data_IF_250084196144
#
_entry.id   IF_250084196144
#
_cell.length_a   1.000
_cell.length_b   1.000
_cell.length_c   1.000
_cell.angle_alpha   90.00
_cell.angle_beta   90.00
_cell.angle_gamma   90.00
#
_symmetry.space_group_name_H-M   'P 1'
#
loop_
_entity.id
_entity.type
_entity.pdbx_description
1 polymer ?
#
# COMPACT_ATOMS: atom_id res chain seq x y z
N UNK A 1 -1.85 -12.65 -2.56
CA UNK A 1 -1.85 -10.96 -2.89
C UNK A 1 0.08 -11.61 -3.04
N UNK A 2 0.36 -11.39 -1.71
CA UNK A 2 1.86 -11.34 -1.11
C UNK A 2 2.71 -12.39 -1.97
N UNK A 3 2.16 -13.57 -2.43
CA UNK A 3 2.91 -14.89 -2.07
C UNK A 3 3.62 -14.78 -3.25
N UNK A 4 3.27 -14.48 -4.14
CA UNK A 4 3.83 -13.78 -5.67
C UNK A 4 4.99 -13.02 -5.52
N UNK A 5 4.48 -11.98 -4.71
CA UNK A 5 5.86 -11.20 -4.92
C UNK A 5 7.21 -11.77 -3.77
N UNK A 6 6.83 -12.91 -2.86
CA UNK A 6 7.54 -13.32 -2.16
C UNK A 6 8.58 -14.76 -2.80
N UNK A 7 8.03 -14.79 -4.00
CA UNK A 7 9.14 -15.37 -4.92
C UNK A 7 10.15 -14.54 -5.90
N UNK A 8 10.10 -13.43 -5.59
CA UNK A 8 11.12 -12.66 -6.16
C UNK A 8 12.30 -12.02 -4.67
N UNK A 9 13.20 -12.03 -4.58
CA UNK A 9 14.29 -11.54 -4.08
C UNK A 9 14.55 -10.24 -4.00
N UNK A 10 12.92 -9.61 -3.19
CA UNK A 10 13.08 -7.83 -3.08
C UNK A 10 13.89 -7.69 -1.70
N UNK A 11 14.88 -6.69 -2.18
CA UNK A 11 15.25 -6.37 -0.85
C UNK A 11 15.39 -4.84 -1.04
N UNK A 12 15.15 -4.10 0.47
CA UNK A 12 15.00 -2.56 0.31
C UNK A 12 16.56 -2.33 1.25
N UNK A 13 16.14 -1.28 1.98
CA UNK A 13 17.27 -0.37 2.65
C UNK A 13 17.93 -1.76 3.66
N UNK A 14 19.60 -1.60 3.87
CA UNK A 14 20.45 -2.59 4.64
C UNK A 14 19.98 -4.06 4.44
N UNK A 15 19.46 -4.16 3.09
CA UNK A 15 19.35 -5.63 2.73
C UNK A 15 18.02 -6.72 2.67
N UNK A 16 16.92 -5.41 4.01
CA UNK A 16 15.89 -6.25 4.39
C UNK A 16 15.37 -6.60 3.27
N UNK A 17 15.08 -7.91 3.48
CA UNK A 17 14.09 -8.14 3.02
C UNK A 17 12.30 -8.18 2.23
N UNK A 18 11.72 -7.92 1.52
CA UNK A 18 10.24 -7.80 1.84
C UNK A 18 9.28 -8.75 2.61
N UNK A 19 9.94 -10.24 2.15
CA UNK A 19 9.26 -11.01 3.07
C UNK A 19 9.84 -10.74 4.69
N UNK A 20 10.38 -10.33 5.21
CA UNK A 20 10.85 -10.09 6.31
C UNK A 20 9.94 -8.89 6.63
N UNK A 21 10.03 -7.94 6.14
CA UNK A 21 8.94 -6.99 6.14
C UNK A 21 7.66 -6.93 6.38
N UNK A 22 7.50 -7.87 5.99
CA UNK A 22 5.53 -8.31 5.93
C UNK A 22 5.64 -9.85 6.69
N UNK A 23 6.68 -10.23 7.26
CA UNK A 23 6.11 -11.49 7.83
C UNK A 23 5.42 -11.34 9.00
N UNK A 24 5.04 -9.84 9.51
CA UNK A 24 3.97 -9.79 10.86
C UNK A 24 2.60 -9.40 9.61
N UNK A 25 2.09 -9.19 8.43
CA UNK A 25 1.16 -8.86 7.42
C UNK A 25 1.75 -7.91 6.44
N UNK A 26 1.53 -7.39 5.78
CA UNK A 26 1.79 -6.49 4.71
C UNK A 26 1.26 -5.42 5.44
N UNK A 27 2.37 -4.41 5.29
CA UNK A 27 2.33 -3.09 5.49
C UNK A 27 2.71 -2.30 4.78
N UNK A 28 2.01 -1.27 3.96
CA UNK A 28 1.80 -0.32 3.40
C UNK A 28 1.10 1.14 2.92
N UNK A 29 1.94 1.90 2.58
CA UNK A 29 1.29 3.56 2.34
C UNK A 29 0.69 3.59 1.28
N UNK A 30 -1.16 4.06 1.08
CA UNK A 30 -2.18 3.72 0.12
C UNK A 30 -2.15 2.75 -0.35
N UNK A 31 -1.42 1.52 0.11
CA UNK A 31 -1.32 -0.34 -0.71
C UNK A 31 -0.28 0.24 -2.35
N UNK A 32 0.34 1.23 -2.10
CA UNK A 32 0.90 1.76 -3.14
C UNK A 32 2.95 1.75 -2.93
N UNK A 33 2.77 1.90 -1.96
CA UNK A 33 4.67 1.59 -1.25
C UNK A 33 4.86 1.58 -0.08
N UNK A 34 5.92 1.15 0.57
CA UNK A 34 6.14 -0.17 1.94
C UNK A 34 8.06 1.16 2.57
N UNK A 35 7.74 1.11 3.55
CA UNK A 35 8.56 2.10 4.18
C UNK A 35 9.93 1.00 4.09
N UNK A 36 11.25 1.22 3.81
CA UNK A 36 12.38 0.54 4.03
C UNK A 36 12.67 -0.02 2.45
N UNK A 37 12.01 0.45 1.18
CA UNK A 37 12.07 -0.05 -0.17
C UNK A 37 11.81 1.42 -0.69
N UNK A 38 12.90 1.94 -1.05
CA UNK A 38 13.03 3.25 -1.40
C UNK A 38 12.31 2.95 -3.37
N UNK A 39 11.62 3.63 -3.86
CA UNK A 39 11.45 3.89 -5.42
C UNK A 39 10.49 2.40 -5.64
N UNK A 40 10.15 1.72 -4.72
CA UNK A 40 9.19 0.63 -4.93
C UNK A 40 7.62 1.01 -5.12
N UNK A 41 7.25 1.07 -6.31
CA UNK A 41 5.54 1.10 -6.19
C UNK A 41 4.79 -0.55 -6.31
N UNK A 42 3.97 -0.67 -5.75
CA UNK A 42 2.87 -1.84 -6.18
C UNK A 42 2.07 -1.13 -6.94
N UNK A 43 1.16 -1.83 -7.69
CA UNK A 43 -0.24 -1.51 -8.48
C UNK A 43 -1.28 -2.77 -7.61
N UNK A 44 -2.14 -2.02 -7.57
CA UNK A 44 -3.06 -3.07 -6.64
C UNK A 44 -2.78 -3.99 -5.27
N UNK A 45 -1.60 -3.18 -4.99
CA UNK A 45 -1.08 -3.75 -3.91
C UNK A 45 -1.75 -3.84 -2.10
N UNK A 46 -1.47 -4.58 -1.17
CA UNK A 46 -1.92 -4.74 0.25
C UNK A 46 -2.30 -2.84 0.20
N UNK A 47 -3.71 -3.12 1.48
CA UNK A 47 -4.15 -1.73 1.70
C UNK A 47 -4.61 -0.86 0.54
N UNK A 48 -4.85 -1.53 -0.33
CA UNK A 48 -5.51 -0.42 -1.91
C UNK A 48 -6.97 -0.92 -2.38
N UNK A 49 -7.77 -0.34 -2.52
CA UNK A 49 -8.64 -0.86 -3.32
C UNK A 49 -8.79 -1.95 -4.43
N UNK A 50 -9.20 -3.17 -4.09
CA UNK A 50 -8.86 -4.75 -4.55
C UNK A 50 -9.99 -4.81 -5.38
N UNK A 51 -10.88 -5.47 -3.94
CA UNK A 51 -11.92 -6.99 -4.53
C UNK A 51 -13.12 -6.27 -4.36
N UNK A 52 -13.82 -5.07 -4.10
CA UNK A 52 -15.26 -4.58 -3.94
C UNK A 52 -15.23 -3.31 -5.07
N UNK A 53 -14.22 -3.01 -5.45
CA UNK A 53 -13.91 -1.96 -6.81
C UNK A 53 -13.84 -2.59 -7.68
N UNK A 54 -14.39 -1.80 -9.28
CA UNK A 54 -13.74 -2.83 -10.33
C UNK A 54 -12.04 -2.35 -10.46
N UNK A 55 -11.24 -2.81 -10.72
CA UNK A 55 -9.87 -3.33 -10.91
C UNK A 55 -9.41 -2.52 -11.74
N UNK A 56 -9.98 -2.25 -13.33
CA UNK A 56 -9.40 -1.58 -13.79
C UNK A 56 -9.46 0.24 -13.77
N UNK A 57 -9.93 0.66 -12.93
CA UNK A 57 -9.86 2.38 -12.30
C UNK A 57 -8.89 2.44 -11.28
N UNK A 58 -8.84 1.70 -10.60
CA UNK A 58 -7.97 1.65 -9.76
C UNK A 58 -6.28 1.28 -10.44
N UNK A 59 -6.32 0.37 -11.59
CA UNK A 59 -5.20 0.31 -11.83
C UNK A 59 -4.82 1.76 -12.46
N UNK A 60 -5.64 1.99 -13.15
CA UNK A 60 -5.60 3.53 -13.92
C UNK A 60 -5.36 4.55 -12.95
N UNK A 61 -5.92 4.65 -12.28
CA UNK A 61 -5.41 5.66 -11.28
C UNK A 61 -3.97 5.18 -10.24
N UNK A 62 -3.82 4.08 -10.03
CA UNK A 62 -2.53 4.07 -9.52
C UNK A 62 -1.56 4.17 -10.68
N UNK A 63 -1.23 3.97 -11.77
CA UNK A 63 -0.51 4.58 -12.61
C UNK A 63 -0.41 5.65 -12.80
N UNK A 64 -1.54 6.75 -13.01
CA UNK A 64 -1.75 7.91 -12.96
C UNK A 64 -0.70 8.55 -11.65
N UNK A 65 -1.17 8.47 -10.81
CA UNK A 65 -0.23 8.87 -9.37
C UNK A 65 0.83 8.79 -8.99
N UNK A 66 1.50 6.96 -9.91
CA UNK A 66 3.07 7.03 -9.93
C UNK A 66 3.80 7.59 -11.18
N UNK A 67 3.06 7.61 -12.27
CA UNK A 67 3.71 8.49 -13.16
C UNK A 67 3.66 10.14 -12.90
N UNK A 68 2.23 10.51 -12.15
CA UNK A 68 2.54 12.13 -11.96
C UNK A 68 3.45 12.33 -10.41
N UNK A 69 3.84 10.99 -9.72
CA UNK A 69 4.94 11.36 -9.26
C UNK A 69 6.97 11.26 -9.21
N UNK A 70 6.57 10.35 -10.49
CA UNK A 70 8.01 10.64 -11.36
C UNK A 70 8.08 11.78 -12.07
N UNK A 71 7.25 12.07 -12.64
CA UNK A 71 7.14 13.82 -13.25
C UNK A 71 7.38 14.62 -11.80
N UNK A 72 6.67 15.04 -10.70
CA UNK A 72 7.03 15.60 -10.03
C UNK A 72 8.67 15.40 -9.34
N UNK A 73 9.15 14.06 -9.08
CA UNK A 73 10.12 14.05 -8.60
C UNK A 73 11.29 14.60 -9.89
N UNK A 74 10.87 14.20 -11.25
CA UNK A 74 12.46 14.75 -12.07
C UNK A 74 12.02 16.41 -11.92
N UNK A 75 11.26 17.14 -11.74
CA UNK A 75 11.00 18.71 -11.86
C UNK A 75 11.58 19.27 -10.56
N UNK A 76 11.83 18.49 -9.63
CA UNK A 76 12.07 19.05 -8.29
C UNK A 76 13.62 18.47 -7.83
N UNK A 77 13.85 17.30 -8.77
CA UNK A 77 15.43 16.87 -8.43
C UNK A 77 15.56 15.95 -7.58
N UNK A 78 14.45 15.61 -7.35
CA UNK A 78 14.86 13.98 -6.30
C UNK A 78 15.24 12.73 -7.01
N UNK A 79 15.69 11.94 -6.48
CA UNK A 79 16.06 11.07 -7.25
C UNK A 79 15.17 9.71 -6.31
N UNK A 80 15.06 9.71 -5.24
CA UNK A 80 14.33 9.11 -4.37
C UNK A 80 12.95 9.66 -3.82
N UNK A 81 12.04 8.85 -3.50
CA UNK A 81 10.56 8.63 -2.71
C UNK A 81 10.56 7.00 -1.72
N UNK A 82 10.27 7.30 -0.79
CA UNK A 82 9.92 6.38 0.38
C UNK A 82 8.78 6.89 1.30
N UNK A 83 7.91 5.84 1.59
CA UNK A 83 6.66 6.25 2.52
C UNK A 83 7.35 6.63 4.55
N UNK A 84 6.90 7.49 4.92
CA UNK A 84 7.64 7.79 6.33
C UNK A 84 7.05 6.43 6.65
N UNK A 85 7.74 5.91 8.20
CA UNK A 85 7.01 4.83 8.78
C UNK A 85 5.77 5.33 9.41
N UNK A 86 5.44 6.82 9.83
CA UNK A 86 4.51 6.83 10.68
C UNK A 86 3.11 6.82 9.48
N UNK A 87 3.45 7.62 8.56
CA UNK A 87 2.38 6.89 6.96
C UNK A 87 2.01 5.69 6.76
N UNK A 88 3.10 5.09 6.83
CA UNK A 88 2.65 3.54 6.48
C UNK A 88 1.75 3.03 7.39
N UNK A 89 2.14 3.37 9.29
CA UNK A 89 1.17 2.52 10.60
C UNK A 89 0.27 3.06 10.36
N UNK A 90 -0.23 4.63 9.88
CA UNK A 90 -1.23 5.34 9.93
C UNK A 90 -2.41 4.65 9.34
N UNK A 91 -1.89 4.42 8.22
CA UNK A 91 -2.61 4.05 6.80
C UNK A 91 -2.96 2.61 6.87
N UNK A 92 -2.49 1.45 7.85
CA UNK A 92 -2.45 0.53 8.18
C UNK A 92 -3.96 0.28 9.30
N UNK A 93 -3.43 1.70 10.26
CA UNK A 93 -4.47 1.60 11.21
C UNK A 93 -6.05 2.19 10.24
N UNK A 94 -5.83 2.79 9.20
CA UNK A 94 -7.27 3.27 8.69
C UNK A 94 -7.65 2.23 8.11
N UNK A 95 -6.86 1.40 6.80
CA UNK A 95 -7.69 0.25 6.74
C UNK A 95 -8.53 -0.30 7.64
N UNK A 96 -7.91 -0.81 8.68
CA UNK A 96 -8.76 -1.61 9.71
C UNK A 96 -9.80 -1.36 10.38
N UNK A 97 -9.13 -0.15 10.70
CA UNK A 97 -10.65 0.48 10.90
C UNK A 97 -11.80 0.78 9.93
N UNK A 98 -11.56 0.98 8.81
CA UNK A 98 -12.75 0.77 7.79
C UNK A 98 -13.05 -0.68 7.61
N UNK A 99 -12.61 -1.55 7.75
CA UNK A 99 -12.93 -2.82 7.69
C UNK A 99 -13.66 -3.60 8.92
N UNK A 100 -13.45 -2.03 9.81
CA UNK A 100 -13.53 -3.32 11.53
C UNK A 100 -15.35 -3.42 11.32
N UNK A 101 -16.34 -2.19 11.00
CA UNK A 101 -17.32 -1.58 10.19
C UNK A 101 -18.22 -3.04 9.29
N UNK A 102 -17.48 -3.60 9.18
CA UNK A 102 -18.39 -4.64 8.55
C UNK A 102 -17.86 -5.59 8.75
N UNK A 103 -19.08 -7.30 8.27
CA UNK A 103 -18.69 -8.22 9.03
C UNK A 103 -17.72 -8.73 8.22
N UNK A 104 -16.77 -8.25 7.29
CA UNK A 104 -15.73 -8.82 6.63
C UNK A 104 -14.25 -9.53 7.74
N UNK A 105 -14.39 -8.36 8.36
CA UNK A 105 -13.06 -8.55 8.90
C UNK A 105 -12.68 -10.00 10.47
N UNK A 106 -14.60 -10.20 10.66
CA UNK A 106 -14.77 -11.16 11.37
C UNK A 106 -14.78 -12.80 10.71
N UNK A 107 -14.73 -12.54 9.34
CA UNK A 107 -14.96 -14.18 8.39
C UNK A 107 -13.48 -14.26 8.33
N UNK A 108 -13.04 -15.88 8.52
CA UNK A 108 -12.15 -16.84 8.51
C UNK A 108 -12.05 -16.44 6.51
N UNK A 109 -11.27 -15.77 6.06
CA UNK A 109 -11.32 -15.43 4.57
C UNK A 109 -9.91 -15.24 4.30
N UNK A 110 -9.39 -14.94 2.69
CA UNK A 110 -8.07 -14.62 2.83
C UNK A 110 -7.88 -13.18 2.80
N UNK A 111 -9.07 -12.74 2.57
CA UNK A 111 -8.91 -10.85 3.18
C UNK A 111 -8.05 -10.50 4.80
N UNK A 112 -8.15 -11.52 5.33
CA UNK A 112 -7.86 -11.16 6.87
C UNK A 112 -6.27 -12.31 6.85
N UNK A 113 -6.07 -12.88 6.03
CA UNK A 113 -5.09 -13.89 5.70
C UNK A 113 -5.59 -15.54 6.44
N UNK A 114 -6.51 -15.86 6.66
CA UNK A 114 -6.79 -16.93 7.49
C UNK A 114 -6.75 -17.99 6.42
N UNK A 115 -6.50 -18.13 5.37
CA UNK A 115 -6.27 -19.31 4.32
C UNK A 115 -4.86 -20.17 4.64
N UNK A 116 -3.88 -19.17 5.41
CA UNK A 116 -2.77 -19.81 5.50
C UNK A 116 -2.27 -19.79 6.92
N UNK A 117 -2.02 -21.39 7.36
CA UNK A 117 -1.62 -21.55 8.73
C UNK A 117 -1.14 -20.56 9.60
N UNK A 118 -1.22 -20.47 10.11
CA UNK A 118 -0.17 -19.83 11.22
C UNK A 118 0.19 -18.57 10.50
N UNK A 119 -0.16 -17.92 9.67
CA UNK A 119 -0.06 -16.31 9.11
C UNK A 119 -0.99 -15.52 10.04
N UNK A 120 -0.36 -13.94 10.61
CA UNK A 120 -0.90 -13.22 10.94
C UNK A 120 -2.40 -12.51 10.51
N UNK A 121 -3.48 -12.07 11.23
CA UNK A 121 -4.82 -12.30 10.64
C UNK A 121 -4.44 -10.50 10.37
N UNK A 122 -4.40 -9.85 9.06
CA UNK A 122 -4.01 -8.58 8.39
C UNK A 122 -5.29 -8.39 7.90
N UNK A 123 -6.14 -7.49 7.95
CA UNK A 123 -6.72 -6.67 6.60
C UNK A 123 -6.54 -6.89 5.66
N UNK A 124 -6.40 -7.12 4.34
CA UNK A 124 -4.96 -6.84 3.15
C UNK A 124 -6.05 -5.57 1.89
N UNK A 125 -7.27 -5.63 1.64
CA UNK A 125 -7.97 -4.49 0.51
C UNK A 125 -8.86 -3.68 1.68
N UNK A 126 -8.44 -2.60 0.94
CA UNK A 126 -8.93 -1.19 1.77
C UNK A 126 -10.79 -1.40 0.91
N UNK A 127 -11.05 -1.17 2.46
CA UNK A 127 -12.49 -1.18 1.71
C UNK A 127 -13.88 0.32 2.02
N UNK A 128 -13.07 1.23 2.39
CA UNK A 128 -13.79 2.58 2.88
C UNK A 128 -14.36 3.06 1.26
N UNK A 129 -14.45 2.61 0.15
CA UNK A 129 -14.85 3.14 -1.15
C UNK A 129 -13.76 4.12 -1.76
N UNK A 130 -14.15 3.43 -3.23
CA UNK A 130 -13.02 3.74 -4.39
C UNK A 130 -12.93 5.86 -4.22
N UNK A 131 -13.81 5.86 -4.53
CA UNK A 131 -14.03 7.42 -4.37
C UNK A 131 -13.03 8.11 -3.22
N UNK A 132 -13.56 7.90 -2.08
CA UNK A 132 -12.86 8.45 -1.05
C UNK A 132 -11.18 8.10 -0.89
N UNK A 133 -10.92 7.03 -1.28
CA UNK A 133 -9.38 6.74 -1.74
C UNK A 133 -8.48 7.41 -3.06
N UNK A 134 -9.32 7.55 -3.55
CA UNK A 134 -8.77 8.59 -4.60
C UNK A 134 -8.40 10.29 -4.09
N UNK A 135 -9.77 10.33 -3.39
CA UNK A 135 -9.68 11.75 -2.34
C UNK A 135 -8.34 12.12 -1.88
N UNK A 136 -8.44 10.61 -1.16
CA UNK A 136 -6.99 10.61 -0.26
C UNK A 136 -5.94 10.25 -0.81
N UNK A 137 -5.38 9.68 -2.17
CA UNK A 137 -4.30 9.72 -3.05
C UNK A 137 -4.32 11.54 -3.58
N UNK A 138 -5.03 12.79 -3.86
CA UNK A 138 -5.08 13.75 -4.37
C UNK A 138 -4.60 14.62 -3.56
N UNK A 139 -5.29 14.66 -2.58
CA UNK A 139 -4.83 15.26 -1.06
C UNK A 139 -3.34 15.49 -1.01
N UNK A 140 -2.37 13.84 -0.75
CA UNK A 140 -1.29 13.86 -0.70
C UNK A 140 -0.42 14.44 -1.61
N UNK A 141 -0.97 14.37 -3.15
CA UNK A 141 -0.54 15.05 -4.07
C UNK A 141 -0.56 16.29 -3.83
N UNK A 142 -1.80 16.80 -3.35
CA UNK A 142 -1.75 18.66 -3.24
C UNK A 142 -0.67 19.08 -2.02
N UNK A 143 -0.79 18.14 -1.27
CA UNK A 143 0.35 18.63 -0.03
C UNK A 143 1.81 17.80 -0.06
N UNK A 144 2.12 18.50 -1.58
CA UNK A 144 3.72 17.79 -2.15
C UNK A 144 3.99 16.31 -1.78
N UNK A 145 3.10 15.53 -1.56
CA UNK A 145 3.45 13.91 -1.37
C UNK A 145 3.59 13.80 0.06
N UNK A 146 2.40 14.21 0.98
CA UNK A 146 2.64 13.99 2.64
C UNK A 146 2.58 12.51 2.71
N UNK A 147 3.62 12.39 3.67
CA UNK A 147 3.70 11.08 4.27
C UNK A 147 4.88 10.48 3.73
N UNK A 148 5.51 11.22 2.28
CA UNK A 148 7.03 10.52 1.82
C UNK A 148 7.81 11.57 2.10
N UNK A 149 8.88 10.81 2.11
CA UNK A 149 10.38 11.39 2.19
C UNK A 149 10.97 11.16 0.54
N UNK A 150 10.99 12.75 0.41
CA UNK A 150 11.79 12.67 -0.42
C UNK A 150 13.37 13.04 -0.70
N UNK A 151 14.28 13.14 -1.72
CA UNK A 151 15.94 13.36 -1.64
C UNK A 151 16.46 13.08 -3.44
#
# INVERSE_FOLDING_TARGET
MTGALFNIDIRGREGRSLKEKWNGGPQTYLGLTTNGFPNMFTITGPGSPSVLTNMLPSIEQHVNFISDCISYMREHGHSRIEPELNAELDWGMHVNEVADVSLRSTCASWYVGANVPGKPRVFTPYIGGFPRYVERCESVVANGYEGFSLA
#
